data_IF_090443772849
#
_entry.id   IF_090443772849
#
_cell.length_a   1.000
_cell.length_b   1.000
_cell.length_c   1.000
_cell.angle_alpha   90.00
_cell.angle_beta   90.00
_cell.angle_gamma   90.00
#
_symmetry.space_group_name_H-M   'P 1'
#
loop_
_entity.id
_entity.type
_entity.pdbx_description
1 polymer ?
#
# COMPACT_ATOMS: atom_id res chain seq x y z
N UNK A 1 10.81 34.10 -27.66
CA UNK A 1 10.14 33.54 -26.51
C UNK A 1 9.88 32.48 -26.93
N UNK A 2 11.01 31.28 -26.55
CA UNK A 2 10.98 29.82 -26.89
C UNK A 2 11.18 29.24 -25.70
N UNK A 3 11.99 29.61 -24.39
CA UNK A 3 12.16 28.90 -23.23
C UNK A 3 11.59 28.83 -22.47
N UNK A 4 9.95 29.45 -22.40
CA UNK A 4 9.22 29.35 -21.56
C UNK A 4 8.37 27.81 -21.70
N UNK A 5 8.17 27.56 -23.37
CA UNK A 5 7.49 26.19 -24.13
C UNK A 5 8.27 25.02 -23.31
N UNK A 6 9.66 25.34 -23.75
CA UNK A 6 10.46 24.22 -23.47
C UNK A 6 10.85 23.91 -22.28
N UNK A 7 10.86 24.64 -21.28
CA UNK A 7 10.46 24.22 -19.99
C UNK A 7 9.32 23.81 -19.04
N UNK A 8 8.00 24.14 -19.73
CA UNK A 8 7.20 23.76 -19.67
C UNK A 8 6.40 22.03 -19.97
N UNK A 9 7.32 21.89 -21.42
CA UNK A 9 6.93 20.67 -21.42
C UNK A 9 8.35 19.62 -20.73
N UNK A 10 9.56 20.10 -19.98
CA UNK A 10 10.32 19.18 -19.54
C UNK A 10 9.44 19.07 -18.20
N UNK A 11 8.92 19.99 -17.66
CA UNK A 11 8.77 19.95 -16.24
C UNK A 11 7.45 18.87 -16.17
N UNK A 12 6.32 19.25 -17.32
CA UNK A 12 5.27 18.36 -17.72
C UNK A 12 5.45 16.40 -17.76
N UNK A 13 6.78 16.50 -18.79
CA UNK A 13 7.40 14.64 -18.66
C UNK A 13 7.94 14.55 -17.15
N UNK A 14 8.49 15.31 -16.16
CA UNK A 14 9.00 15.15 -15.17
C UNK A 14 8.05 14.84 -13.98
N UNK A 15 7.02 15.31 -14.07
CA UNK A 15 5.42 15.19 -13.02
C UNK A 15 4.78 13.62 -13.66
N UNK A 16 4.88 13.59 -14.90
CA UNK A 16 4.37 12.10 -15.38
C UNK A 16 4.91 11.17 -15.21
N UNK A 17 6.22 11.31 -15.01
CA UNK A 17 7.18 10.15 -14.85
C UNK A 17 7.36 10.04 -13.09
N UNK A 18 7.30 10.91 -12.28
CA UNK A 18 7.18 10.75 -11.05
C UNK A 18 5.93 10.22 -10.89
N UNK A 19 4.68 10.82 -11.32
CA UNK A 19 3.70 10.03 -10.79
C UNK A 19 3.51 8.86 -11.09
N UNK A 20 3.94 8.57 -12.31
CA UNK A 20 4.15 7.01 -13.17
C UNK A 20 5.24 5.79 -11.86
N UNK A 21 6.21 6.45 -11.29
CA UNK A 21 7.08 6.43 -10.57
C UNK A 21 6.27 5.91 -9.00
N UNK A 22 5.68 6.98 -8.28
CA UNK A 22 4.78 6.78 -7.24
C UNK A 22 4.15 5.46 -7.39
N UNK A 23 3.31 5.39 -8.60
CA UNK A 23 1.93 4.14 -8.39
C UNK A 23 3.09 2.83 -8.29
N UNK A 24 3.99 2.53 -9.13
CA UNK A 24 4.34 1.45 -9.49
C UNK A 24 5.14 1.40 -8.02
N UNK A 25 5.54 2.04 -7.11
CA UNK A 25 6.53 1.98 -5.97
C UNK A 25 5.43 1.53 -4.82
N UNK A 26 4.27 2.24 -4.84
CA UNK A 26 2.60 1.81 -3.74
C UNK A 26 2.50 0.02 -4.41
N UNK A 27 2.57 -0.18 -5.82
CA UNK A 27 2.12 -1.31 -5.93
C UNK A 27 3.32 -2.09 -5.16
N UNK A 28 4.67 -1.64 -5.37
CA UNK A 28 5.31 -2.58 -4.64
C UNK A 28 4.99 -3.13 -3.22
N UNK A 29 4.99 -1.82 -2.68
CA UNK A 29 5.17 -2.03 -1.46
C UNK A 29 3.61 -3.01 -0.98
N UNK A 30 2.93 -2.70 -1.42
CA UNK A 30 1.60 -3.25 -1.36
C UNK A 30 1.79 -4.62 -1.56
N UNK A 31 2.17 -5.42 -2.34
CA UNK A 31 2.72 -6.75 -2.44
C UNK A 31 3.94 -6.83 -1.59
N UNK A 32 4.65 -6.71 -1.08
CA UNK A 32 5.74 -6.96 -0.05
C UNK A 32 4.78 -6.99 1.15
N UNK A 33 3.69 -5.80 1.46
CA UNK A 33 3.46 -6.16 2.52
C UNK A 33 2.04 -7.54 2.72
N UNK A 34 1.76 -7.65 1.11
CA UNK A 34 0.63 -9.04 1.52
C UNK A 34 2.04 -9.98 1.52
N UNK A 35 2.73 -10.44 0.76
CA UNK A 35 3.87 -11.11 0.81
C UNK A 35 4.43 -11.60 2.43
N UNK A 36 4.56 -10.44 3.26
CA UNK A 36 4.48 -10.34 4.89
C UNK A 36 3.64 -11.18 5.43
N UNK A 37 2.20 -11.07 5.07
CA UNK A 37 1.07 -11.28 5.69
C UNK A 37 0.87 -12.56 5.65
N UNK A 38 0.92 -13.09 4.44
CA UNK A 38 0.97 -14.73 4.10
C UNK A 38 1.12 -15.55 4.98
N UNK A 39 2.59 -15.25 5.54
CA UNK A 39 3.58 -15.73 6.68
C UNK A 39 3.42 -15.58 8.06
N UNK A 40 2.48 -15.19 8.25
CA UNK A 40 2.22 -15.25 10.04
C UNK A 40 3.15 -14.21 10.33
N UNK A 41 3.94 -13.33 10.39
CA UNK A 41 5.19 -13.13 11.21
C UNK A 41 4.54 -11.86 11.70
N UNK A 42 4.99 -11.00 12.87
CA UNK A 42 5.03 -10.05 13.54
C UNK A 42 6.25 -9.23 13.46
N UNK A 43 6.69 -7.92 13.75
CA UNK A 43 7.50 -7.79 13.50
C UNK A 43 8.56 -7.37 14.85
N UNK A 44 7.92 -7.95 15.86
CA UNK A 44 8.41 -8.02 17.31
C UNK A 44 7.19 -8.59 18.55
N UNK A 45 7.97 -8.85 19.57
CA UNK A 45 7.48 -9.24 20.30
C UNK A 45 6.34 -8.63 20.86
N UNK A 46 4.63 -9.32 21.23
CA UNK A 46 3.56 -8.11 21.92
C UNK A 46 3.31 -7.34 20.44
N UNK A 47 3.38 -7.43 19.17
CA UNK A 47 2.92 -7.01 18.12
C UNK A 47 1.81 -7.43 17.54
N UNK A 48 0.92 -6.96 16.98
CA UNK A 48 0.03 -7.69 16.25
C UNK A 48 0.30 -7.48 14.91
N UNK A 49 -0.33 -8.51 13.96
CA UNK A 49 -0.21 -8.58 12.80
C UNK A 49 -0.33 -7.41 11.40
N UNK A 50 -1.77 -6.74 11.98
CA UNK A 50 -2.04 -5.90 11.41
C UNK A 50 -0.85 -4.48 11.29
N UNK A 51 -0.52 -3.83 12.43
CA UNK A 51 0.58 -3.01 12.40
C UNK A 51 1.89 -3.56 12.02
N UNK A 52 1.94 -5.09 11.94
CA UNK A 52 3.56 -5.24 11.42
C UNK A 52 3.66 -4.83 9.54
N UNK A 53 2.53 -5.87 9.09
CA UNK A 53 2.16 -5.45 7.56
C UNK A 53 2.56 -3.73 7.54
N UNK A 54 1.57 -3.02 7.98
CA UNK A 54 1.41 -1.36 8.31
C UNK A 54 2.91 -1.03 8.20
N UNK A 55 3.90 -1.72 8.73
CA UNK A 55 5.33 -1.15 9.01
C UNK A 55 6.23 -1.97 7.33
N UNK A 56 5.76 -2.93 7.28
CA UNK A 56 6.24 -3.06 5.77
C UNK A 56 6.15 -2.43 4.78
N UNK A 57 4.79 -2.46 4.76
CA UNK A 57 4.05 -1.33 3.31
C UNK A 57 4.91 -0.35 3.46
N UNK A 58 5.48 0.42 4.68
CA UNK A 58 6.10 1.94 5.20
C UNK A 58 7.25 1.76 4.61
N UNK A 59 8.06 0.85 4.69
CA UNK A 59 9.28 0.71 4.49
C UNK A 59 9.42 -0.05 2.89
N UNK A 60 8.46 -0.24 2.30
CA UNK A 60 9.05 -0.09 0.84
C UNK A 60 7.96 0.46 0.19
N UNK A 61 7.34 1.54 0.57
CA UNK A 61 7.27 3.29 0.06
C UNK A 61 7.99 4.17 0.20
N UNK A 62 9.11 3.66 -0.02
CA UNK A 62 10.59 4.77 -0.04
C UNK A 62 10.21 6.06 0.43
N UNK A 63 9.68 6.21 1.55
CA UNK A 63 9.40 7.49 2.45
C UNK A 63 8.43 8.41 1.99
N UNK A 64 7.29 8.04 0.92
CA UNK A 64 6.70 8.47 -0.15
C UNK A 64 4.65 8.47 1.05
N UNK A 65 5.01 7.70 2.13
CA UNK A 65 4.28 7.56 3.11
C UNK A 65 4.78 8.10 4.76
N UNK A 66 4.25 9.10 5.45
CA UNK A 66 4.65 9.10 6.78
C UNK A 66 3.52 8.21 7.47
N UNK A 67 3.90 7.83 8.86
CA UNK A 67 3.15 7.26 9.95
C UNK A 67 1.63 7.36 9.92
N UNK A 68 1.53 8.94 9.68
CA UNK A 68 0.09 9.28 9.48
C UNK A 68 -0.95 9.01 8.45
N UNK A 69 -0.09 8.86 7.21
CA UNK A 69 -0.62 8.19 6.32
C UNK A 69 -0.50 7.48 6.10
N UNK A 70 0.32 6.05 6.63
CA UNK A 70 -0.08 4.32 6.73
C UNK A 70 -1.43 4.53 7.71
N UNK A 71 -1.45 4.56 8.78
CA UNK A 71 -2.71 4.38 9.03
C UNK A 71 -3.65 4.87 8.73
N UNK A 72 -3.97 5.97 7.88
CA UNK A 72 -5.41 6.64 7.19
C UNK A 72 -5.54 6.09 6.17
N UNK A 73 -4.53 6.02 5.01
CA UNK A 73 -4.51 5.44 4.21
C UNK A 73 -4.34 3.34 3.57
N UNK A 74 -3.62 2.83 4.39
CA UNK A 74 -3.34 1.46 4.05
C UNK A 74 -4.66 0.93 5.12
N UNK A 75 -4.90 -0.04 4.49
CA UNK A 75 -6.01 -0.86 5.02
C UNK A 75 -5.52 -2.16 4.64
N UNK A 76 -5.98 -3.14 5.39
CA UNK A 76 -5.66 -4.35 5.64
C UNK A 76 -7.40 -5.15 6.17
N UNK A 77 -7.43 -6.18 4.95
CA UNK A 77 -8.64 -6.69 4.86
C UNK A 77 -8.50 -8.02 4.68
N UNK A 78 -9.16 -9.11 5.28
CA UNK A 78 -9.21 -10.60 5.53
C UNK A 78 -10.67 -11.21 4.86
N UNK A 79 -10.39 -11.89 3.89
CA UNK A 79 -11.80 -12.60 3.20
C UNK A 79 -11.58 -13.87 2.95
N UNK A 80 -12.85 -14.32 3.13
CA UNK A 80 -13.42 -16.00 3.24
C UNK A 80 -12.83 -16.07 1.87
N UNK A 81 -12.25 -17.65 1.33
CA UNK A 81 -11.87 -17.77 0.33
C UNK A 81 -12.94 -18.22 -0.78
N UNK A 82 -14.25 -18.66 -0.32
CA UNK A 82 -15.68 -19.70 -1.08
C UNK A 82 -16.24 -18.03 -1.36
N UNK A 83 -16.42 -17.37 -0.61
CA UNK A 83 -17.57 -16.21 -0.40
C UNK A 83 -17.29 -14.95 -1.08
N UNK A 84 -15.93 -14.76 -0.76
CA UNK A 84 -15.24 -13.22 -1.22
C UNK A 84 -16.10 -12.50 -0.08
N UNK A 85 -16.72 -12.87 0.87
CA UNK A 85 -16.77 -12.10 2.21
C UNK A 85 -15.84 -11.46 3.06
N UNK A 86 -16.21 -10.35 3.38
CA UNK A 86 -14.98 -9.78 4.72
C UNK A 86 -14.91 -10.73 6.07
N UNK A 87 -14.38 -11.60 6.36
CA UNK A 87 -14.14 -12.36 7.52
C UNK A 87 -13.68 -11.14 8.55
N UNK A 88 -12.64 -10.72 8.50
CA UNK A 88 -12.38 -9.86 9.47
C UNK A 88 -11.44 -10.83 10.41
N UNK A 89 -10.72 -11.88 9.89
CA UNK A 89 -9.82 -13.39 10.36
C UNK A 89 -8.43 -13.73 9.85
N UNK A 90 -7.62 -14.12 10.56
CA UNK A 90 -6.26 -14.27 9.93
C UNK A 90 -6.83 -15.49 9.98
N UNK A 91 -7.15 -16.62 9.23
CA UNK A 91 -7.05 -18.03 9.42
C UNK A 91 -6.67 -18.31 8.07
N UNK A 92 -5.84 -20.09 8.26
CA UNK A 92 -5.22 -20.36 7.61
C UNK A 92 -6.11 -20.65 6.63
N UNK A 93 -5.62 -20.08 4.98
CA UNK A 93 -6.12 -20.19 3.45
C UNK A 93 -7.57 -19.20 3.25
N UNK A 94 -7.62 -18.20 4.29
CA UNK A 94 -8.08 -17.19 4.01
C UNK A 94 -7.00 -16.45 3.27
N UNK A 95 -7.96 -14.85 2.27
CA UNK A 95 -7.59 -13.96 1.76
C UNK A 95 -7.40 -12.86 2.32
N UNK A 96 -5.49 -12.57 2.33
CA UNK A 96 -5.50 -11.24 3.08
C UNK A 96 -5.58 -10.17 1.95
N UNK A 97 -6.15 -8.76 1.77
CA UNK A 97 -6.16 -7.92 1.25
C UNK A 97 -5.09 -6.68 1.71
N UNK A 98 -4.19 -6.22 0.89
CA UNK A 98 -3.80 -5.02 1.61
C UNK A 98 -4.19 -4.00 0.80
N UNK A 99 -4.45 -3.29 0.62
CA UNK A 99 -4.79 -1.93 -0.18
C UNK A 99 -4.13 -0.26 0.47
N UNK A 100 -3.81 0.31 -0.80
CA UNK A 100 -3.00 1.71 -0.01
C UNK A 100 -5.00 2.71 -1.07
N UNK A 101 -5.75 3.48 -0.42
CA UNK A 101 -6.48 4.00 -0.97
C UNK A 101 -6.57 5.53 -0.56
N UNK A 102 -6.67 6.25 -1.75
CA UNK A 102 -6.83 7.46 -1.28
C UNK A 102 -5.36 8.55 -1.28
N UNK A 103 -4.36 8.02 -1.74
CA UNK A 103 -3.33 8.56 -1.47
C UNK A 103 -3.24 9.58 -2.53
N UNK A 104 -2.93 11.19 -1.89
CA UNK A 104 -2.80 11.84 -2.87
C UNK A 104 -1.72 12.82 -2.89
N UNK A 105 -1.42 12.55 -4.18
CA UNK A 105 -0.01 13.48 -4.69
C UNK A 105 -0.08 14.88 -5.28
N UNK A 106 0.56 15.59 -4.42
CA UNK A 106 0.54 17.32 -5.00
C UNK A 106 1.62 17.40 -6.31
N UNK A 107 0.88 17.90 -7.59
CA UNK A 107 2.18 18.18 -8.66
C UNK A 107 2.96 19.05 -8.41
N UNK A 108 4.29 18.85 -8.85
CA UNK A 108 5.17 19.86 -8.35
C UNK A 108 5.57 20.78 -9.62
N UNK A 109 4.52 21.12 -10.94
CA UNK A 109 4.88 22.13 -11.60
C UNK A 109 3.50 22.14 -12.57
N UNK A 110 1.74 22.63 -12.10
CA UNK A 110 0.87 22.41 -12.97
C UNK A 110 0.17 23.75 -13.57
N UNK A 111 1.20 23.39 -14.75
CA UNK A 111 1.47 24.38 -15.98
C UNK A 111 0.03 23.89 -16.64
N UNK A 112 -0.27 24.85 -16.81
CA UNK A 112 -1.69 25.04 -17.94
C UNK A 112 -2.51 23.37 -17.39
N UNK A 113 -3.08 23.47 -16.52
CA UNK A 113 -3.67 21.92 -15.80
C UNK A 113 -4.34 22.19 -14.84
N UNK A 114 -5.33 21.67 -14.41
CA UNK A 114 -5.94 22.22 -12.74
C UNK A 114 -5.12 21.20 -11.94
N UNK A 115 -4.60 21.96 -10.44
CA UNK A 115 -3.77 21.59 -9.50
C UNK A 115 -4.63 20.67 -9.02
N UNK A 116 -5.68 19.80 -8.99
CA UNK A 116 -5.84 18.33 -8.23
C UNK A 116 -5.27 17.54 -8.40
N UNK A 117 -5.16 17.40 -6.73
CA UNK A 117 -4.02 16.33 -6.59
C UNK A 117 -3.79 14.68 -7.22
N UNK A 118 -2.96 14.24 -7.58
CA UNK A 118 -3.25 12.78 -8.03
C UNK A 118 -3.99 11.97 -7.13
N UNK A 119 -4.88 11.10 -7.38
CA UNK A 119 -4.96 10.25 -6.18
C UNK A 119 -4.75 8.80 -7.33
N UNK A 120 -3.59 8.35 -5.79
CA UNK A 120 -3.68 6.62 -6.09
C UNK A 120 -4.08 5.98 -5.38
N UNK A 121 -4.77 4.80 -5.79
CA UNK A 121 -5.17 3.90 -5.38
C UNK A 121 -4.65 2.21 -5.51
N UNK A 122 -4.01 1.54 -5.25
CA UNK A 122 -3.38 0.26 -5.15
C UNK A 122 -3.80 -0.66 -4.36
N UNK A 123 -3.61 -1.88 -4.90
CA UNK A 123 -4.40 -3.24 -3.85
C UNK A 123 -3.43 -4.70 -4.73
N UNK A 124 -3.14 -5.15 -3.48
CA UNK A 124 -2.48 -6.88 -3.78
C UNK A 124 -3.39 -7.72 -2.30
N UNK A 125 -3.75 -8.67 -3.19
CA UNK A 125 -3.97 -10.01 -2.65
C UNK A 125 -3.60 -11.13 -2.94
N UNK A 126 -3.39 -12.00 -1.36
CA UNK A 126 -2.60 -13.44 -1.60
C UNK A 126 -3.59 -14.14 -1.02
N UNK A 127 -3.46 -15.44 -1.21
CA UNK A 127 -3.82 -16.60 0.01
C UNK A 127 -2.77 -17.12 1.76
N UNK A 128 -3.32 -16.53 2.75
CA UNK A 128 -2.88 -16.69 3.94
C UNK A 128 -2.26 -18.73 3.48
N UNK A 129 -1.17 -18.36 3.88
CA UNK A 129 -0.05 -20.16 4.18
C UNK A 129 -1.00 -20.91 5.60
N UNK A 130 -0.79 -22.12 5.81
CA UNK A 130 -0.79 -22.29 6.62
C UNK A 130 0.32 -22.66 8.28
N UNK A 131 -0.72 -22.29 9.02
CA UNK A 131 0.19 -22.26 10.27
C UNK A 131 0.85 -23.89 10.65
N UNK A 132 2.05 -24.05 11.03
CA UNK A 132 2.44 -25.24 11.26
C UNK A 132 2.18 -25.65 13.05
N UNK A 133 2.07 -26.93 12.91
CA UNK A 133 1.45 -26.90 14.61
C UNK A 133 1.11 -27.01 15.25
N UNK A 134 -0.98 -26.73 14.38
CA UNK A 134 -1.57 -26.03 15.51
C UNK A 134 -1.68 -25.09 16.02
N UNK A 135 -0.56 -24.36 15.83
CA UNK A 135 -0.15 -22.59 16.30
C UNK A 135 -1.49 -21.63 16.02
N UNK A 136 -1.91 -21.15 17.23
CA UNK A 136 -2.96 -20.04 16.83
C UNK A 136 -2.57 -18.73 16.11
N UNK A 137 -2.96 -18.42 15.11
CA UNK A 137 -2.85 -17.18 14.12
C UNK A 137 -2.39 -15.84 15.30
N UNK A 138 -1.54 -15.03 14.74
CA UNK A 138 -1.27 -13.43 15.57
C UNK A 138 -2.33 -12.87 15.73
N UNK A 139 -2.59 -12.05 17.13
CA UNK A 139 -3.22 -11.09 16.90
C UNK A 139 -3.35 -10.21 15.54
N UNK A 140 -4.63 -9.55 15.31
CA UNK A 140 -4.74 -8.75 14.47
C UNK A 140 -4.10 -7.24 14.79
N UNK A 141 -4.59 -6.82 15.97
CA UNK A 141 -4.21 -5.23 15.92
C UNK A 141 -5.20 -4.11 14.65
N UNK A 142 -4.91 -2.97 14.88
CA UNK A 142 -5.69 -1.54 14.02
C UNK A 142 -4.84 -1.11 13.02
#
# INVERSE_FOLDING_TARGET
MIFLPFLAVILGITDISLALYIRQTMQHAVREGVRYAITYQVSGEGECQIPSIKKVVKLHSMGFLSDQQVNDHVTVKFYAPYTGLESGENRPGQLVEVSIENYEWKWIAPLWRNANPLKVTVRSSDRMEGLGGAADPPCLGS
#
